data_IF_629249551310
#
_entry.id   IF_629249551310
#
_cell.length_a   1.000
_cell.length_b   1.000
_cell.length_c   1.000
_cell.angle_alpha   90.00
_cell.angle_beta   90.00
_cell.angle_gamma   90.00
#
_symmetry.space_group_name_H-M   'P 1'
#
loop_
_entity.id
_entity.type
_entity.pdbx_description
1 polymer ?
#
# COMPACT_ATOMS: atom_id res chain seq x y z
N UNK A 1 7.20 -2.76 15.51
CA UNK A 1 6.61 -2.48 14.45
C UNK A 1 7.58 -1.52 13.24
N UNK A 2 8.05 -2.54 11.75
CA UNK A 2 8.94 -1.32 11.19
C UNK A 2 8.07 -0.92 9.58
N UNK A 3 7.93 0.00 9.02
CA UNK A 3 7.99 0.09 7.70
C UNK A 3 8.81 0.36 7.10
N UNK A 4 9.08 -0.36 5.96
CA UNK A 4 10.35 -0.24 4.63
C UNK A 4 9.07 0.27 3.50
N UNK A 5 9.83 1.57 2.95
CA UNK A 5 9.31 1.37 1.57
C UNK A 5 10.20 1.22 0.72
N UNK A 6 9.57 0.11 -0.34
CA UNK A 6 10.38 -0.82 -1.69
C UNK A 6 10.53 0.78 -2.66
N UNK A 7 9.82 1.09 -3.23
CA UNK A 7 9.49 2.04 -3.90
C UNK A 7 8.72 3.43 -3.69
N UNK A 8 8.58 4.01 -3.61
CA UNK A 8 7.62 6.02 -3.82
C UNK A 8 7.29 6.22 -4.68
N UNK A 9 7.15 5.78 -6.28
CA UNK A 9 6.93 6.09 -7.81
C UNK A 9 5.72 5.22 -7.78
N UNK A 10 5.20 6.10 -9.07
CA UNK A 10 3.84 5.89 -9.52
C UNK A 10 3.92 5.12 -10.39
N UNK A 11 2.76 4.37 -11.12
CA UNK A 11 2.96 3.78 -12.57
C UNK A 11 3.42 3.71 -13.55
N UNK A 12 4.27 4.76 -13.56
CA UNK A 12 4.75 5.41 -14.53
C UNK A 12 6.97 5.39 -14.51
N UNK A 13 7.20 5.34 -13.25
CA UNK A 13 8.09 5.06 -12.59
C UNK A 13 9.01 4.30 -12.63
N UNK A 14 10.94 4.89 -12.90
CA UNK A 14 11.81 4.19 -13.61
C UNK A 14 12.22 2.99 -12.06
N UNK A 15 12.97 2.25 -12.13
CA UNK A 15 13.86 1.55 -11.35
C UNK A 15 14.75 1.98 -10.02
N UNK A 16 14.87 3.46 -10.09
CA UNK A 16 15.23 4.24 -9.76
C UNK A 16 14.47 4.27 -8.56
N UNK A 17 13.11 4.79 -8.28
CA UNK A 17 11.80 4.59 -7.49
C UNK A 17 11.21 3.80 -7.28
N UNK A 18 11.02 2.86 -8.34
CA UNK A 18 9.84 1.42 -8.00
C UNK A 18 8.61 2.42 -7.70
N UNK A 19 7.70 1.52 -8.07
CA UNK A 19 6.03 1.45 -7.86
C UNK A 19 6.45 0.91 -5.97
N UNK A 20 5.08 2.18 -5.47
CA UNK A 20 4.73 2.47 -3.92
C UNK A 20 4.09 1.16 -3.13
N UNK A 21 5.18 0.27 -3.12
CA UNK A 21 4.98 -0.83 -2.78
C UNK A 21 5.50 -0.90 -1.16
N UNK A 22 5.12 -1.62 -0.11
CA UNK A 22 6.29 -1.45 1.57
C UNK A 22 5.70 -2.78 1.92
N UNK A 23 7.11 -2.84 3.09
CA UNK A 23 7.06 -4.07 3.33
C UNK A 23 6.56 -3.34 5.02
N UNK A 24 5.60 -4.40 6.09
CA UNK A 24 5.41 -4.19 7.50
C UNK A 24 6.25 -5.51 8.46
N UNK A 25 7.20 -5.13 8.68
CA UNK A 25 8.06 -6.11 9.82
C UNK A 25 7.22 -5.85 11.37
N UNK A 26 6.72 -6.88 11.97
CA UNK A 26 6.18 -6.99 12.74
C UNK A 26 6.95 -7.12 14.17
N UNK A 27 7.07 -7.17 15.36
CA UNK A 27 7.81 -7.54 16.51
C UNK A 27 7.97 -8.93 16.49
N UNK A 28 7.31 -9.64 16.06
CA UNK A 28 8.10 -11.25 15.75
C UNK A 28 8.76 -11.42 14.44
N UNK A 29 9.03 -10.23 13.83
CA UNK A 29 9.44 -10.20 12.79
C UNK A 29 8.89 -10.66 11.44
N UNK A 30 7.87 -11.18 11.38
CA UNK A 30 6.75 -11.51 10.07
C UNK A 30 6.68 -10.32 9.24
N UNK A 31 6.42 -10.64 8.16
CA UNK A 31 6.16 -9.58 7.01
C UNK A 31 5.16 -9.42 6.42
N UNK A 32 4.47 -8.13 6.16
CA UNK A 32 3.08 -8.32 5.62
C UNK A 32 3.96 -6.82 4.35
N UNK A 33 3.57 -8.04 2.75
CA UNK A 33 3.74 -6.58 1.62
C UNK A 33 2.52 -6.02 1.88
N UNK A 34 2.38 -4.61 1.78
CA UNK A 34 1.50 -3.60 1.60
C UNK A 34 1.60 -3.51 -0.29
N UNK A 35 0.57 -3.87 -0.61
CA UNK A 35 0.84 -3.82 -2.32
C UNK A 35 2.16 -4.26 -3.15
N UNK A 36 1.43 -5.15 -4.27
CA UNK A 36 2.42 -6.18 -4.81
C UNK A 36 2.56 -5.49 -6.23
N UNK A 37 3.04 -4.06 -6.74
CA UNK A 37 3.05 -3.91 -7.91
C UNK A 37 4.06 -4.70 -9.28
N UNK A 38 3.99 -3.87 -10.53
CA UNK A 38 4.55 -5.46 -11.54
C UNK A 38 6.11 -5.25 -11.23
N UNK A 39 6.62 -4.45 -10.64
CA UNK A 39 8.11 -4.23 -10.40
C UNK A 39 8.59 -4.94 -9.16
N UNK A 40 7.96 -5.15 -8.08
CA UNK A 40 8.11 -5.51 -6.90
C UNK A 40 9.08 -6.50 -6.70
N UNK A 41 9.47 -7.28 -7.78
CA UNK A 41 10.67 -8.46 -7.88
C UNK A 41 11.90 -7.37 -7.33
N UNK A 42 11.72 -6.52 -8.27
CA UNK A 42 13.27 -6.25 -8.36
C UNK A 42 13.67 -5.13 -7.44
N UNK A 43 12.19 -4.35 -6.82
CA UNK A 43 12.53 -3.41 -5.07
C UNK A 43 12.79 -4.80 -4.18
N UNK A 44 12.19 -5.90 -4.14
CA UNK A 44 12.13 -7.05 -2.79
C UNK A 44 13.73 -7.28 -2.82
N UNK A 45 14.18 -7.39 -4.23
CA UNK A 45 15.55 -7.81 -4.44
C UNK A 45 16.77 -6.68 -4.04
N UNK A 46 16.68 -5.69 -4.30
CA UNK A 46 17.41 -4.25 -3.93
C UNK A 46 17.50 -4.20 -2.68
N UNK A 47 16.20 -4.59 -1.85
CA UNK A 47 16.01 -4.34 -0.35
C UNK A 47 16.96 -5.09 0.27
N UNK A 48 17.36 -6.26 -0.16
CA UNK A 48 17.18 -7.92 0.49
C UNK A 48 16.48 -8.66 0.81
N UNK A 49 15.16 -8.57 0.54
CA UNK A 49 14.02 -9.43 1.02
C UNK A 49 13.61 -10.63 0.50
N UNK A 50 13.87 -11.67 0.66
CA UNK A 50 13.48 -12.55 -0.04
C UNK A 50 12.03 -12.95 0.02
N UNK A 51 11.32 -12.90 -1.88
CA UNK A 51 9.83 -13.57 -1.52
C UNK A 51 8.95 -14.44 -0.63
N UNK A 52 10.12 -14.97 0.00
CA UNK A 52 9.01 -16.78 0.89
C UNK A 52 9.68 -16.09 2.78
N UNK A 53 10.23 -15.44 2.45
CA UNK A 53 9.77 -14.35 3.69
C UNK A 53 8.67 -13.87 4.02
N UNK A 54 7.85 -13.24 2.77
CA UNK A 54 6.82 -12.55 3.20
C UNK A 54 5.87 -13.31 3.68
N UNK A 55 4.78 -13.11 4.57
CA UNK A 55 3.93 -13.71 5.41
C UNK A 55 2.54 -13.42 5.12
N UNK A 56 2.42 -12.12 4.42
CA UNK A 56 1.32 -11.57 4.50
C UNK A 56 1.52 -10.77 2.99
N UNK A 57 0.05 -10.44 2.28
CA UNK A 57 0.15 -9.37 1.07
C UNK A 57 -1.67 -8.43 2.07
N UNK A 58 -1.02 -7.51 1.62
CA UNK A 58 -2.36 -6.40 1.67
C UNK A 58 -2.39 -6.14 0.40
N UNK A 59 -4.38 -6.00 -0.14
CA UNK A 59 -4.19 -5.35 -1.45
C UNK A 59 -5.17 -3.89 -1.38
N UNK A 60 -4.50 -2.83 -1.75
CA UNK A 60 -5.52 -1.83 -1.62
C UNK A 60 -6.25 -1.44 -2.45
N UNK A 61 -6.11 -1.47 -3.89
CA UNK A 61 -6.93 -1.71 -5.27
C UNK A 61 -5.81 -2.84 -6.21
N UNK A 62 -6.82 -2.28 -7.24
CA UNK A 62 -6.18 -2.95 -8.80
C UNK A 62 -5.50 -2.31 -9.88
N UNK A 63 -4.66 -1.06 -9.64
CA UNK A 63 -4.19 -0.98 -10.80
C UNK A 63 -2.83 -1.30 -10.47
N UNK A 64 -2.01 -1.93 -11.80
CA UNK A 64 -0.81 -2.48 -12.10
C UNK A 64 0.28 -1.91 -11.26
N UNK A 65 0.50 -1.32 -10.79
CA UNK A 65 1.29 -0.56 -10.04
C UNK A 65 1.12 -0.71 -8.59
N UNK A 66 0.13 -1.58 -8.00
CA UNK A 66 -0.23 -2.09 -7.03
C UNK A 66 -0.66 -3.53 -6.65
N UNK A 67 -0.39 -4.11 -7.86
CA UNK A 67 -0.99 -5.86 -8.46
C UNK A 67 -0.76 -6.77 -9.20
N UNK A 68 0.18 -5.97 -10.00
CA UNK A 68 0.97 -6.89 -11.37
C UNK A 68 2.23 -7.73 -10.92
N UNK A 69 2.49 -7.60 -9.66
CA UNK A 69 3.66 -8.38 -8.97
C UNK A 69 2.95 -9.46 -8.67
N UNK A 70 1.22 -9.72 -8.30
CA UNK A 70 0.91 -10.74 -7.00
C UNK A 70 0.88 -11.95 -8.23
N UNK A 71 0.82 -11.98 -9.27
CA UNK A 71 1.05 -13.47 -10.16
C UNK A 71 2.26 -13.80 -10.18
N UNK A 72 3.53 -13.34 -9.81
CA UNK A 72 4.86 -13.65 -9.84
C UNK A 72 5.09 -14.05 -8.57
N UNK A 73 4.43 -13.20 -7.32
CA UNK A 73 4.98 -13.78 -6.22
C UNK A 73 3.89 -15.07 -5.69
N UNK A 74 2.68 -15.29 -6.16
CA UNK A 74 1.98 -15.85 -5.77
C UNK A 74 2.59 -17.58 -6.51
N UNK A 75 3.22 -17.47 -7.72
CA UNK A 75 3.71 -18.74 -8.30
C UNK A 75 5.16 -18.86 -7.73
N UNK A 76 6.03 -17.86 -7.16
CA UNK A 76 7.38 -18.04 -6.40
C UNK A 76 6.91 -18.40 -5.03
N UNK A 77 5.74 -18.65 -4.36
CA UNK A 77 5.58 -18.99 -2.91
C UNK A 77 5.10 -20.82 -3.19
N UNK A 78 4.63 -20.46 -4.11
CA UNK A 78 3.37 -21.83 -4.70
C UNK A 78 4.55 -22.88 -4.69
N UNK A 79 5.26 -22.64 -5.87
CA UNK A 79 6.76 -23.33 -5.97
C UNK A 79 7.81 -23.71 -5.91
N UNK A 80 7.98 -22.70 -4.84
CA UNK A 80 9.32 -22.37 -4.06
C UNK A 80 9.55 -23.01 -2.96
N UNK A 81 8.99 -24.51 -3.07
CA UNK A 81 9.42 -25.92 -2.06
C UNK A 81 8.77 -25.79 -0.97
N UNK A 82 8.10 -25.01 -0.26
CA UNK A 82 7.42 -25.21 0.67
C UNK A 82 5.59 -24.71 0.74
N UNK A 83 5.63 -24.99 -0.82
CA UNK A 83 4.20 -24.73 -0.87
C UNK A 83 3.42 -23.53 -0.15
N UNK A 84 3.93 -22.90 0.54
CA UNK A 84 3.64 -21.72 0.77
C UNK A 84 2.23 -20.97 0.61
N UNK A 85 1.20 -20.94 1.32
CA UNK A 85 0.24 -19.56 1.02
C UNK A 85 0.52 -18.88 2.18
N UNK A 86 0.74 -17.43 1.20
CA UNK A 86 0.44 -16.12 1.82
C UNK A 86 -0.81 -15.82 2.45
N UNK A 87 -0.84 -15.28 3.34
CA UNK A 87 -2.38 -14.55 4.37
C UNK A 87 -2.45 -13.53 2.55
N UNK A 88 -3.86 -13.21 2.60
CA UNK A 88 -4.09 -12.30 1.62
C UNK A 88 -5.35 -11.36 2.60
N UNK A 89 -4.98 -10.01 2.71
CA UNK A 89 -5.97 -9.12 3.21
C UNK A 89 -6.64 -8.46 1.95
N UNK A 90 -7.81 -7.82 1.76
CA UNK A 90 -8.22 -7.09 1.11
C UNK A 90 -9.84 -6.93 1.65
N UNK A 91 -10.09 -5.46 1.02
CA UNK A 91 -11.63 -5.69 1.15
C UNK A 91 -12.46 -7.20 0.11
N UNK A 92 -13.59 -7.12 0.58
CA UNK A 92 -14.56 -8.59 0.26
C UNK A 92 -14.35 -8.29 -1.23
N UNK A 93 -15.51 -7.21 -1.74
CA UNK A 93 -15.74 -7.08 -3.25
C UNK A 93 -14.26 -7.04 -4.28
N UNK A 94 -13.09 -6.12 -3.61
CA UNK A 94 -12.02 -6.13 -4.43
C UNK A 94 -11.41 -7.18 -4.25
N UNK A 95 -11.49 -8.01 -3.65
CA UNK A 95 -10.91 -9.99 -3.21
C UNK A 95 -11.33 -10.41 -4.45
N UNK A 96 -12.56 -10.53 -4.65
CA UNK A 96 -13.73 -11.14 -5.81
C UNK A 96 -13.18 -10.72 -7.40
N UNK A 97 -12.85 -9.20 -7.29
CA UNK A 97 -12.19 -8.24 -8.64
C UNK A 97 -11.27 -8.78 -9.01
N UNK A 98 -9.97 -8.92 -7.56
CA UNK A 98 -8.72 -9.38 -8.21
C UNK A 98 -8.90 -10.64 -8.65
N UNK A 99 -9.08 -11.54 -8.14
CA UNK A 99 -9.08 -12.75 -9.07
C UNK A 99 -10.02 -13.37 -10.28
N UNK A 100 -11.04 -12.32 -10.64
CA UNK A 100 -11.68 -12.86 -12.07
C UNK A 100 -11.09 -11.84 -12.87
N UNK A 101 -10.60 -9.96 -12.41
CA UNK A 101 -10.47 -9.60 -13.37
C UNK A 101 -8.78 -8.95 -13.54
N UNK A 102 -8.11 -10.00 -12.74
CA UNK A 102 -6.50 -9.44 -12.54
C UNK A 102 -6.05 -10.83 -12.73
N UNK A 103 -6.27 -11.95 -11.91
CA UNK A 103 -5.10 -13.06 -11.63
C UNK A 103 -5.66 -14.27 -12.58
N UNK A 104 -6.67 -14.02 -12.50
CA UNK A 104 -7.57 -15.81 -13.19
C UNK A 104 -6.92 -16.25 -14.48
N UNK A 105 -6.36 -15.29 -14.95
CA UNK A 105 -5.89 -15.52 -16.62
C UNK A 105 -4.78 -15.90 -16.43
N UNK A 106 -3.83 -15.84 -15.53
CA UNK A 106 -2.60 -16.24 -15.52
C UNK A 106 -2.32 -17.34 -14.63
N UNK A 107 -3.18 -17.77 -13.17
CA UNK A 107 -3.17 -18.72 -12.50
C UNK A 107 -4.31 -19.90 -12.81
N UNK A 108 -4.91 -19.66 -13.21
CA UNK A 108 -6.16 -20.53 -13.40
C UNK A 108 -5.46 -22.13 -13.88
N UNK A 109 -4.92 -21.83 -14.91
CA UNK A 109 -4.19 -23.30 -15.85
C UNK A 109 -2.70 -23.38 -15.18
N UNK A 110 -2.10 -23.45 -14.20
CA UNK A 110 -0.94 -23.78 -13.50
C UNK A 110 -0.56 -25.11 -13.86
N UNK A 111 -1.77 -26.18 -13.48
CA UNK A 111 -1.52 -27.64 -13.27
C UNK A 111 -2.08 -28.57 -14.33
N UNK A 112 -2.49 -29.63 -14.15
CA UNK A 112 -3.84 -30.57 -13.56
C UNK A 112 -5.01 -30.52 -13.64
N UNK A 113 -4.97 -29.41 -12.73
CA UNK A 113 -6.45 -29.24 -12.15
C UNK A 113 -6.71 -27.12 -12.28
N UNK A 114 -7.72 -27.24 -12.91
CA UNK A 114 -8.22 -25.86 -12.81
C UNK A 114 -7.99 -25.08 -11.47
N UNK A 115 -7.48 -23.99 -11.17
CA UNK A 115 -6.79 -23.91 -9.65
C UNK A 115 -7.74 -22.22 -9.68
N UNK A 116 -7.96 -21.88 -7.81
CA UNK A 116 -8.30 -20.81 -7.40
C UNK A 116 -7.14 -20.12 -6.57
N UNK A 117 -7.90 -18.63 -6.00
CA UNK A 117 -7.50 -17.76 -5.30
C UNK A 117 -6.62 -18.59 -4.20
N UNK A 118 -7.46 -19.37 -3.59
CA UNK A 118 -7.14 -20.31 -2.31
C UNK A 118 -6.59 -21.30 -2.53
N UNK A 119 -6.05 -21.32 -3.61
CA UNK A 119 -4.98 -22.53 -3.93
C UNK A 119 -3.09 -21.75 -3.82
N UNK A 120 -3.34 -20.53 -3.73
CA UNK A 120 -2.38 -19.59 -3.55
C UNK A 120 -2.34 -18.83 -2.08
N UNK A 121 -3.13 -18.22 -2.00
CA UNK A 121 -3.24 -17.62 -0.37
C UNK A 121 -4.59 -17.71 0.43
N UNK A 122 -4.36 -17.68 1.85
CA UNK A 122 -4.82 -17.59 2.60
C UNK A 122 -5.68 -16.79 2.88
N UNK A 123 -7.22 -16.74 2.02
CA UNK A 123 -8.15 -15.14 2.02
C UNK A 123 -8.72 -15.07 2.70
N UNK A 124 -8.39 -13.71 3.50
CA UNK A 124 -9.01 -12.81 4.57
C UNK A 124 -9.60 -11.74 4.00
N UNK A 125 -10.85 -11.73 3.21
CA UNK A 125 -11.75 -11.00 3.01
C UNK A 125 -12.34 -10.01 3.79
N UNK A 126 -11.89 -8.43 3.93
CA UNK A 126 -12.19 -7.35 5.03
C UNK A 126 -13.61 -6.94 4.53
N UNK A 127 -14.69 -6.60 5.36
CA UNK A 127 -15.58 -5.95 5.41
C UNK A 127 -14.78 -4.29 5.34
N UNK A 128 -15.68 -3.39 4.11
CA UNK A 128 -15.43 -1.83 4.21
C UNK A 128 -15.70 -1.41 5.72
N UNK A 129 -15.02 -0.36 6.06
CA UNK A 129 -14.45 0.14 7.46
C UNK A 129 -14.41 -0.95 8.16
N UNK A 130 -14.37 -1.87 8.02
CA UNK A 130 -13.74 -2.96 8.93
C UNK A 130 -12.01 -3.01 9.27
N UNK A 131 -11.71 -3.93 9.97
CA UNK A 131 -10.42 -4.02 10.57
C UNK A 131 -9.81 -5.53 10.44
N UNK A 132 -8.44 -5.66 10.64
CA UNK A 132 -7.92 -7.35 11.23
C UNK A 132 -7.05 -7.31 11.96
N UNK A 133 -6.92 -7.96 12.82
CA UNK A 133 -5.14 -8.14 13.54
C UNK A 133 -4.46 -9.18 12.90
N UNK A 134 -3.32 -8.30 12.83
CA UNK A 134 -1.88 -9.39 12.16
C UNK A 134 -0.77 -9.45 13.37
N UNK A 135 -0.39 -10.17 13.58
CA UNK A 135 0.59 -10.32 14.52
C UNK A 135 0.78 -9.56 15.75
N UNK A 136 -0.43 -9.16 16.34
CA UNK A 136 -0.79 -7.57 17.45
C UNK A 136 -1.08 -6.77 17.17
N UNK A 137 -0.77 -6.63 15.72
CA UNK A 137 -1.37 -5.12 15.37
C UNK A 137 -2.72 -4.94 14.67
N UNK A 138 -3.28 -4.03 15.39
CA UNK A 138 -4.63 -3.48 14.88
C UNK A 138 -4.48 -2.87 13.59
N UNK A 139 -5.40 -3.01 12.14
CA UNK A 139 -5.80 -2.34 11.39
C UNK A 139 -6.92 -2.40 10.66
N UNK A 140 -7.52 -0.93 10.54
CA UNK A 140 -8.28 -0.63 10.05
C UNK A 140 -8.38 -0.11 8.82
N UNK A 141 -9.36 -0.71 7.92
CA UNK A 141 -9.40 -0.26 6.41
C UNK A 141 -10.37 1.21 6.19
N UNK A 142 -9.58 2.10 5.70
CA UNK A 142 -10.21 3.35 5.30
C UNK A 142 -10.35 4.09 3.79
N UNK A 143 -11.80 4.02 3.28
CA UNK A 143 -12.18 4.03 2.07
C UNK A 143 -11.69 5.64 0.96
N UNK A 144 -11.08 5.13 0.10
CA UNK A 144 -10.35 6.63 -0.26
C UNK A 144 -10.56 6.49 -1.65
N UNK A 145 -11.70 7.59 -2.27
CA UNK A 145 -11.62 7.98 -3.55
C UNK A 145 -10.59 7.90 -4.34
N UNK A 146 -10.84 7.13 -5.40
CA UNK A 146 -9.14 7.05 -6.19
C UNK A 146 -10.16 7.70 -7.81
N UNK A 147 -9.91 6.93 -8.63
CA UNK A 147 -10.93 7.13 -9.87
C UNK A 147 -12.61 7.43 -9.68
N UNK A 148 -12.82 8.41 -9.75
CA UNK A 148 -14.38 9.12 -9.77
C UNK A 148 -14.54 9.64 -11.16
N UNK A 149 -15.92 9.28 -11.37
CA UNK A 149 -16.57 9.08 -12.58
C UNK A 149 -16.54 8.34 -13.88
N UNK A 150 -17.42 8.78 -14.73
CA UNK A 150 -17.16 8.33 -16.05
C UNK A 150 -18.18 7.05 -15.92
N UNK A 151 -18.79 7.19 -15.06
CA UNK A 151 -19.66 5.63 -14.98
C UNK A 151 -18.72 4.31 -14.01
N UNK A 152 -17.81 4.49 -14.14
CA UNK A 152 -16.95 3.71 -13.12
C UNK A 152 -16.34 4.32 -12.06
N UNK A 153 -16.29 3.64 -11.02
CA UNK A 153 -16.00 4.10 -10.20
C UNK A 153 -14.72 3.31 -9.23
N UNK A 154 -13.66 3.89 -8.81
CA UNK A 154 -12.54 3.12 -8.08
C UNK A 154 -12.56 3.93 -6.76
N UNK A 155 -12.28 2.66 -6.24
CA UNK A 155 -12.00 3.28 -4.43
C UNK A 155 -10.40 2.16 -4.53
N UNK A 156 -9.51 3.03 -3.30
CA UNK A 156 -8.67 2.52 -2.68
C UNK A 156 -8.94 2.06 -1.12
N UNK A 157 -8.25 1.08 -0.39
CA UNK A 157 -8.25 1.51 0.98
C UNK A 157 -7.06 1.13 1.71
N UNK A 158 -7.20 2.72 2.22
CA UNK A 158 -6.37 2.90 3.12
C UNK A 158 -5.91 2.14 4.62
N UNK A 159 -4.89 1.93 4.97
CA UNK A 159 -4.49 0.99 6.22
C UNK A 159 -4.09 2.23 7.27
N UNK A 160 -5.21 2.30 8.37
CA UNK A 160 -4.95 2.69 9.89
C UNK A 160 -4.14 1.85 11.07
N UNK A 161 -3.01 1.85 11.08
CA UNK A 161 -2.00 0.86 12.11
C UNK A 161 -1.99 1.33 13.08
N UNK A 162 -2.62 0.87 14.26
CA UNK A 162 -1.91 1.09 15.55
C UNK A 162 -2.21 0.69 16.95
N UNK A 163 -2.21 0.79 17.97
CA UNK A 163 -2.80 0.77 19.20
C UNK A 163 -3.90 1.60 19.39
N UNK A 164 -4.84 1.09 20.52
CA UNK A 164 -5.76 2.46 21.16
C UNK A 164 -5.18 3.79 21.34
N UNK A 165 -3.69 3.43 21.35
CA UNK A 165 -2.89 4.91 21.79
C UNK A 165 -2.18 5.33 20.94
N UNK A 166 -2.70 6.71 20.73
CA UNK A 166 -2.87 7.48 19.70
C UNK A 166 -1.40 7.69 19.09
N UNK A 167 -0.35 7.72 20.17
CA UNK A 167 1.23 8.45 20.06
C UNK A 167 1.99 7.40 18.82
N UNK A 168 1.20 5.68 18.84
CA UNK A 168 2.11 4.89 18.16
C UNK A 168 1.26 4.63 17.23
N UNK A 169 0.21 5.19 16.05
CA UNK A 169 -0.50 4.71 15.40
C UNK A 169 0.20 5.54 13.82
N UNK A 170 -0.05 4.81 12.61
CA UNK A 170 0.11 5.34 11.69
C UNK A 170 -0.72 5.27 10.50
N UNK A 171 -0.62 6.36 9.58
CA UNK A 171 -1.96 5.64 8.23
C UNK A 171 -0.85 5.82 7.00
N UNK A 172 -1.24 5.15 6.53
CA UNK A 172 -1.12 5.02 4.91
C UNK A 172 -1.96 5.54 3.68
N UNK A 173 -2.00 6.15 3.04
CA UNK A 173 -3.03 6.90 2.45
C UNK A 173 -3.76 5.20 0.81
N UNK A 174 -2.41 4.76 0.69
CA UNK A 174 -2.40 4.64 -0.36
C UNK A 174 -3.09 5.52 -1.52
N UNK A 175 -3.74 4.88 -2.91
CA UNK A 175 -3.74 6.14 -3.82
C UNK A 175 -4.99 6.51 -3.26
N UNK A 176 -5.32 8.09 -3.60
CA UNK A 176 -6.48 9.01 -3.50
C UNK A 176 -6.58 10.20 -3.80
N UNK A 177 -7.81 10.50 -4.31
CA UNK A 177 -7.64 12.00 -5.04
C UNK A 177 -7.38 13.06 -3.55
N UNK A 178 -7.25 14.18 -3.77
CA UNK A 178 -7.84 15.02 -2.42
C UNK A 178 -8.85 15.28 -2.07
N UNK A 179 -8.89 14.74 -0.67
CA UNK A 179 -10.02 14.56 0.24
C UNK A 179 -9.52 15.39 1.69
N UNK A 180 -9.17 16.46 1.72
CA UNK A 180 -9.07 17.71 2.96
C UNK A 180 -9.43 17.40 4.30
N UNK A 181 -10.90 17.29 4.36
CA UNK A 181 -12.07 16.60 5.43
C UNK A 181 -11.66 15.22 6.21
N UNK A 182 -11.24 14.25 5.08
CA UNK A 182 -10.80 12.63 5.77
C UNK A 182 -9.34 13.31 6.04
N UNK A 183 -8.05 14.00 4.92
CA UNK A 183 -7.37 14.14 6.23
C UNK A 183 -7.18 14.34 7.02
N UNK A 184 -7.81 15.92 7.39
CA UNK A 184 -8.23 15.76 9.05
C UNK A 184 -8.71 15.11 9.98
N UNK A 185 -9.42 14.83 9.56
CA UNK A 185 -10.23 13.35 10.45
C UNK A 185 -9.17 12.29 11.52
N UNK A 186 -8.52 12.14 10.14
CA UNK A 186 -7.17 10.78 9.29
C UNK A 186 -5.90 11.38 10.92
N UNK A 187 -5.85 12.72 10.86
CA UNK A 187 -4.50 13.14 11.64
C UNK A 187 -5.11 13.83 12.88
N UNK A 188 -6.28 13.37 13.13
CA UNK A 188 -6.68 13.01 14.87
C UNK A 188 -6.65 12.30 15.15
N UNK A 189 -6.53 11.12 14.60
CA UNK A 189 -5.88 9.76 14.82
C UNK A 189 -4.96 9.12 14.68
N UNK A 190 -4.50 9.50 13.78
CA UNK A 190 -3.17 8.86 13.35
C UNK A 190 -1.81 10.12 13.61
N UNK A 191 -0.88 9.72 14.47
CA UNK A 191 0.49 10.06 14.99
C UNK A 191 1.21 10.55 13.86
N UNK A 192 1.71 9.87 12.95
CA UNK A 192 2.12 9.84 11.19
C UNK A 192 1.00 9.17 10.37
N UNK A 193 1.31 10.09 9.23
CA UNK A 193 0.48 9.53 7.96
C UNK A 193 1.49 9.54 6.37
N UNK A 194 1.74 8.79 6.10
CA UNK A 194 2.03 8.61 4.32
C UNK A 194 0.89 8.72 3.83
N UNK A 195 1.25 9.69 2.78
CA UNK A 195 0.32 10.52 1.77
C UNK A 195 0.49 10.08 0.50
N UNK A 196 -0.06 9.92 -0.49
CA UNK A 196 -0.12 9.64 -2.04
C UNK A 196 0.26 11.29 -1.93
N UNK A 197 0.70 11.84 -3.30
CA UNK A 197 1.36 12.69 -3.33
C UNK A 197 1.71 13.10 -5.35
N UNK A 198 1.00 13.14 -5.81
CA UNK A 198 1.15 13.82 -7.39
C UNK A 198 1.81 15.09 -7.44
N UNK A 199 3.11 14.81 -7.72
CA UNK A 199 4.10 16.66 -8.49
C UNK A 199 3.90 16.25 -10.12
N UNK A 200 3.62 16.02 -10.63
CA UNK A 200 3.26 16.15 -12.24
C UNK A 200 2.85 17.87 -12.57
N UNK A 201 3.50 18.25 -14.25
CA UNK A 201 3.05 19.08 -14.31
C UNK A 201 1.14 19.66 -14.33
N UNK A 202 0.90 18.34 -15.08
CA UNK A 202 -0.74 18.20 -15.32
C UNK A 202 -1.11 17.44 -13.94
N UNK A 203 -2.42 18.38 -13.57
CA UNK A 203 -2.99 17.34 -12.74
C UNK A 203 -4.12 15.86 -12.72
N UNK A 204 -3.65 14.66 -12.76
CA UNK A 204 -4.30 13.73 -13.25
C UNK A 204 -6.02 13.62 -12.60
N UNK A 205 -6.03 14.33 -11.35
CA UNK A 205 -7.54 14.13 -10.81
C UNK A 205 -7.87 13.39 -10.33
N UNK A 206 -6.66 11.90 -10.09
CA UNK A 206 -6.78 11.03 -9.63
C UNK A 206 -6.23 10.61 -8.55
N UNK A 207 -5.10 11.46 -8.11
CA UNK A 207 -4.26 11.41 -7.09
C UNK A 207 -4.37 12.79 -6.29
N UNK A 208 -4.03 13.17 -5.04
CA UNK A 208 -3.92 14.10 -4.73
C UNK A 208 -2.60 14.86 -4.76
N UNK A 209 -2.77 15.94 -5.76
CA UNK A 209 -2.01 16.66 -6.11
C UNK A 209 -0.91 18.10 -4.95
N UNK A 210 0.20 17.67 -5.08
CA UNK A 210 0.97 18.62 -4.01
C UNK A 210 0.72 20.30 -3.80
N UNK A 211 0.39 20.63 -5.15
CA UNK A 211 -0.76 21.95 -4.30
C UNK A 211 -2.11 22.03 -3.85
N UNK A 212 -2.85 20.84 -3.76
CA UNK A 212 -3.61 20.67 -3.10
C UNK A 212 -3.49 20.62 -1.76
N UNK A 213 -2.39 19.75 -1.45
CA UNK A 213 -2.15 19.42 0.00
C UNK A 213 -1.48 20.47 0.48
N UNK A 214 -0.70 21.07 -0.25
CA UNK A 214 0.01 22.83 0.57
C UNK A 214 -1.43 23.29 1.25
N UNK A 215 -2.50 23.25 0.77
CA UNK A 215 -3.93 23.78 1.35
C UNK A 215 -4.18 23.98 2.58
N UNK A 216 -3.35 22.35 3.19
CA UNK A 216 -3.80 21.69 4.81
C UNK A 216 -3.52 22.82 5.68
N UNK A 217 -4.15 22.31 6.93
CA UNK A 217 -3.53 23.12 8.06
C UNK A 217 -2.24 22.50 8.29
N UNK A 218 -1.03 23.67 9.13
CA UNK A 218 0.34 23.41 9.32
C UNK A 218 -0.12 22.09 10.66
N UNK A 219 -0.92 21.78 11.47
CA UNK A 219 -1.23 21.36 12.17
C UNK A 219 -1.55 19.58 11.88
N UNK A 220 -1.91 19.56 10.69
CA UNK A 220 -1.98 18.17 9.51
C UNK A 220 -0.64 17.73 8.61
N UNK A 221 0.17 18.72 8.12
CA UNK A 221 1.25 18.50 7.09
C UNK A 221 2.55 18.39 8.17
N UNK A 222 2.93 18.66 9.32
CA UNK A 222 3.52 18.40 10.00
C UNK A 222 3.78 16.96 10.34
N UNK A 223 2.68 16.20 10.45
CA UNK A 223 2.48 14.76 10.55
C UNK A 223 2.82 13.93 9.54
N UNK A 224 2.82 14.64 7.99
CA UNK A 224 2.70 14.36 6.61
C UNK A 224 4.05 13.95 6.00
N UNK A 225 4.56 12.49 5.85
CA UNK A 225 5.30 12.03 4.96
C UNK A 225 4.99 11.72 3.76
N UNK A 226 5.20 12.54 1.80
CA UNK A 226 4.66 12.03 0.93
C UNK A 226 5.20 11.20 0.35
N UNK A 227 4.62 10.26 -0.70
CA UNK A 227 5.08 9.21 -1.33
C UNK A 227 3.98 9.36 -2.69
N UNK A 228 4.56 8.34 -3.77
CA UNK A 228 3.84 8.05 -4.86
C UNK A 228 4.17 9.36 -6.07
N UNK A 229 5.27 9.98 -5.76
CA UNK A 229 5.62 11.31 -6.47
C UNK A 229 6.12 10.77 -7.82
N UNK A 230 6.58 12.14 -8.59
CA UNK A 230 6.88 12.05 -9.87
C UNK A 230 8.95 12.45 -9.17
N UNK A 231 9.50 11.90 -10.21
CA UNK A 231 11.07 11.38 -9.87
C UNK A 231 11.51 13.05 -9.79
N UNK A 232 11.62 13.72 -10.55
CA UNK A 232 11.98 15.42 -10.86
C UNK A 232 10.89 16.37 -10.41
N UNK A 233 10.74 16.42 -8.94
CA UNK A 233 9.49 17.14 -8.08
C UNK A 233 10.58 18.39 -8.38
N UNK A 234 10.19 19.59 -8.36
CA UNK A 234 10.47 20.68 -7.77
C UNK A 234 9.93 21.29 -6.60
N UNK A 235 9.38 20.55 -5.51
CA UNK A 235 8.93 21.02 -4.33
C UNK A 235 9.74 20.87 -3.40
N UNK A 236 10.00 21.77 -2.30
CA UNK A 236 10.36 21.16 -0.75
C UNK A 236 9.68 20.78 0.49
N UNK A 237 8.93 19.88 0.77
CA UNK A 237 8.50 19.69 1.31
C UNK A 237 8.48 19.66 2.89
N UNK A 238 9.65 20.04 3.23
CA UNK A 238 9.97 20.44 4.22
C UNK A 238 10.16 22.24 4.79
N UNK A 239 10.67 22.59 3.52
CA UNK A 239 9.72 24.31 3.38
C UNK A 239 8.59 24.36 3.58
N UNK A 240 7.50 23.62 3.29
CA UNK A 240 5.96 23.51 3.07
C UNK A 240 5.47 22.89 4.05
N UNK A 241 6.26 22.68 5.35
CA UNK A 241 5.62 22.47 6.82
C UNK A 241 5.24 20.72 6.66
N UNK A 242 5.43 19.69 5.79
CA UNK A 242 5.42 18.62 5.79
C UNK A 242 6.89 17.81 6.33
N UNK A 243 6.99 16.38 6.34
CA UNK A 243 7.66 15.63 6.98
C UNK A 243 8.73 15.63 6.07
N UNK A 244 8.56 15.21 4.76
CA UNK A 244 9.44 15.04 3.28
C UNK A 244 8.98 14.39 2.63
N UNK A 245 9.02 13.89 1.61
CA UNK A 245 9.70 13.30 0.31
C UNK A 245 10.28 11.67 0.84
N UNK A 246 9.37 10.33 1.00
CA UNK A 246 9.91 9.29 1.29
C UNK A 246 11.05 9.13 0.52
N UNK A 247 11.71 8.30 0.39
CA UNK A 247 12.59 7.84 -0.07
C UNK A 247 12.79 6.43 -0.33
N UNK A 248 12.61 6.10 -1.26
CA UNK A 248 13.37 4.15 -1.76
C UNK A 248 13.99 4.03 -0.93
N UNK A 249 13.81 2.70 -0.01
CA UNK A 249 14.33 2.18 0.96
C UNK A 249 14.72 2.29 2.23
N UNK A 250 13.57 3.40 2.06
CA UNK A 250 13.77 4.52 3.83
C UNK A 250 13.05 3.06 5.04
N UNK A 251 13.16 3.18 6.00
CA UNK A 251 12.65 2.11 6.81
C UNK A 251 12.18 3.47 7.90
N UNK A 252 10.96 3.22 8.62
CA UNK A 252 10.43 3.94 9.71
C UNK A 252 10.03 2.75 11.16
N UNK A 253 10.57 2.84 12.27
CA UNK A 253 10.50 2.09 13.03
C UNK A 253 9.50 2.91 14.55
N UNK A 254 8.58 2.23 14.71
CA UNK A 254 7.55 2.78 15.53
C UNK A 254 7.81 0.96 17.03
N UNK A 255 8.35 2.39 18.25
CA UNK A 255 8.08 1.36 19.67
C UNK A 255 6.86 1.09 19.68
N UNK A 256 6.75 0.11 20.50
CA UNK A 256 5.33 -0.43 20.97
C UNK A 256 4.35 -0.24 20.22
N UNK A 257 3.97 -1.17 19.21
CA UNK A 257 3.07 -1.45 17.99
C UNK A 257 3.74 -2.71 18.15
N UNK A 258 2.99 -3.46 18.96
CA UNK A 258 2.77 -4.82 19.32
C UNK A 258 1.31 -5.49 19.93
#
# INVERSE_FOLDING_TARGET
MKVQFLGVGDQFSAHDQYHSNMVITAGSGAKMLVDCGSDVKYSLMECKINPTDIDAVYISHLHADHVGGLEWLALKTYFGGENKRLKLFCEEKLQSDLWHNSLKGGLECIGIKCMELSDYFDCYPLTEGGGFDWQGIQFELVKMPHVMGGGCNMYSYGLLAGTADKENSLFISTDTQFQPGLIENIAERAALIFHDCETSAVKSTVHAHYEQLLTLPASVKNKIWLYHYQRDSKYCPHQDGFLGFVLKGQEFTFTDIS
#
